data_IF_316595694362
#
_entry.id   IF_316595694362
#
_cell.length_a   1.000
_cell.length_b   1.000
_cell.length_c   1.000
_cell.angle_alpha   90.00
_cell.angle_beta   90.00
_cell.angle_gamma   90.00
#
_symmetry.space_group_name_H-M   'P 1'
#
loop_
_entity.id
_entity.type
_entity.pdbx_description
1 polymer ?
#
# COMPACT_ATOMS: atom_id res chain seq x y z
N UNK A 1 -0.19 11.17 22.42
CA UNK A 1 0.27 10.48 21.37
C UNK A 1 -0.75 9.93 20.47
N UNK A 2 -1.10 10.23 19.25
CA UNK A 2 -2.11 9.37 18.45
C UNK A 2 -1.23 9.09 17.48
N UNK A 3 -1.26 7.76 17.70
CA UNK A 3 -0.58 6.81 16.90
C UNK A 3 -1.43 6.91 15.78
N UNK A 4 -1.04 6.43 14.69
CA UNK A 4 -1.91 5.21 13.21
C UNK A 4 -2.16 4.39 12.96
N UNK A 5 -3.30 3.81 13.47
CA UNK A 5 -3.92 3.00 13.56
C UNK A 5 -4.82 2.03 12.39
N UNK A 6 -5.26 3.19 11.04
CA UNK A 6 -5.74 2.77 10.02
C UNK A 6 -4.36 3.27 8.96
N UNK A 7 -3.88 2.68 7.87
CA UNK A 7 -2.64 2.81 7.08
C UNK A 7 -3.85 4.12 6.21
N UNK A 8 -4.82 4.13 5.76
CA UNK A 8 -5.22 5.06 5.39
C UNK A 8 -5.01 6.66 5.48
N UNK A 9 -5.79 6.55 6.96
CA UNK A 9 -5.46 7.83 8.11
C UNK A 9 -3.63 8.32 7.68
N UNK A 10 -3.04 7.79 7.58
CA UNK A 10 -1.72 7.97 6.98
C UNK A 10 -1.87 8.74 6.20
N UNK A 11 -2.54 9.12 5.03
CA UNK A 11 -2.32 9.87 3.96
C UNK A 11 -1.99 11.25 4.39
N UNK A 12 -3.32 11.73 5.57
CA UNK A 12 -3.31 13.38 5.91
C UNK A 12 -2.34 13.91 6.97
N UNK A 13 -1.59 12.55 7.40
CA UNK A 13 -0.97 12.67 8.26
C UNK A 13 0.11 13.73 8.13
N UNK A 14 0.38 14.55 9.69
CA UNK A 14 1.42 15.85 9.02
C UNK A 14 2.53 15.85 10.68
N UNK A 15 3.54 15.53 10.92
CA UNK A 15 4.65 15.95 11.66
C UNK A 15 4.66 17.23 12.13
N UNK A 16 4.54 17.78 13.70
CA UNK A 16 4.87 18.99 13.79
C UNK A 16 6.64 19.45 13.93
N UNK A 17 6.87 20.30 13.53
CA UNK A 17 8.07 21.05 13.94
C UNK A 17 8.25 21.98 14.82
N UNK A 18 8.94 21.82 15.95
CA UNK A 18 9.64 23.07 16.76
C UNK A 18 9.10 24.76 16.36
N UNK A 19 9.54 24.27 14.87
CA UNK A 19 9.05 26.13 14.16
C UNK A 19 8.03 26.19 14.24
N UNK A 20 6.96 25.41 14.19
CA UNK A 20 5.54 25.22 13.82
C UNK A 20 4.94 25.30 12.48
N UNK A 21 5.84 24.89 11.71
CA UNK A 21 5.71 24.19 10.09
C UNK A 21 4.84 23.21 9.99
N UNK A 22 4.27 22.75 9.81
CA UNK A 22 3.31 21.38 9.34
C UNK A 22 4.84 20.49 8.59
N UNK A 23 5.07 19.77 8.63
CA UNK A 23 5.54 19.05 7.68
C UNK A 23 5.19 17.22 7.22
N UNK A 24 4.24 17.50 6.18
CA UNK A 24 3.22 16.33 5.19
C UNK A 24 4.27 16.27 4.68
N UNK A 25 3.37 15.60 3.24
CA UNK A 25 4.00 14.77 2.10
C UNK A 25 4.70 16.13 1.34
N UNK A 26 4.30 17.66 1.30
CA UNK A 26 4.65 18.78 0.48
C UNK A 26 5.77 18.47 0.97
N UNK A 27 6.27 18.68 2.23
CA UNK A 27 7.80 18.99 3.28
C UNK A 27 8.42 18.14 2.90
N UNK A 28 8.20 16.51 2.42
CA UNK A 28 8.96 15.55 2.22
C UNK A 28 9.02 15.60 0.71
N UNK A 29 8.52 16.46 -0.22
CA UNK A 29 8.59 16.43 -1.39
C UNK A 29 9.73 17.02 -1.79
N UNK A 30 9.72 18.17 -0.95
CA UNK A 30 10.68 19.54 -1.63
C UNK A 30 12.45 19.13 -0.87
N UNK A 31 11.80 18.36 0.53
CA UNK A 31 13.35 18.12 0.63
C UNK A 31 13.48 17.05 0.03
N UNK A 32 13.14 16.11 -0.59
CA UNK A 32 13.78 14.95 -1.43
C UNK A 32 14.67 15.72 -2.43
N UNK A 33 13.64 16.84 -3.55
CA UNK A 33 14.05 17.69 -4.17
C UNK A 33 15.33 18.41 -4.00
N UNK A 34 15.57 18.95 -2.79
CA UNK A 34 16.76 19.57 -2.16
C UNK A 34 18.12 18.53 -1.93
N UNK A 35 17.16 17.87 -1.59
CA UNK A 35 18.42 16.35 -1.55
C UNK A 35 18.53 15.60 -3.03
N UNK A 36 18.38 16.87 -4.23
CA UNK A 36 18.58 15.78 -5.21
C UNK A 36 18.05 15.04 -6.05
N UNK A 37 16.79 14.63 -5.39
CA UNK A 37 15.67 13.27 -5.78
C UNK A 37 14.82 13.72 -7.31
N UNK A 38 15.69 14.25 -8.40
CA UNK A 38 14.64 14.86 -9.51
C UNK A 38 13.97 14.16 -10.57
N UNK A 39 14.07 13.12 -10.25
CA UNK A 39 13.26 11.72 -10.94
C UNK A 39 11.81 11.22 -10.08
N UNK A 40 11.46 11.69 -9.30
CA UNK A 40 10.02 11.98 -8.97
C UNK A 40 8.86 12.45 -8.39
N UNK A 41 7.77 12.28 -8.40
CA UNK A 41 6.44 13.09 -8.50
C UNK A 41 6.06 13.11 -6.83
N UNK A 42 5.12 14.10 -6.66
CA UNK A 42 4.17 14.12 -5.39
C UNK A 42 3.66 12.84 -5.20
N UNK A 43 3.24 12.05 -6.11
CA UNK A 43 2.59 10.59 -6.28
C UNK A 43 3.27 9.82 -5.67
N UNK A 44 3.91 9.53 -5.91
CA UNK A 44 5.64 8.56 -5.50
C UNK A 44 5.68 8.66 -4.18
N UNK A 45 5.76 10.13 -3.40
CA UNK A 45 6.38 10.47 -2.33
C UNK A 45 4.33 10.29 -1.36
N UNK A 46 3.89 10.28 -1.88
CA UNK A 46 2.07 10.18 -1.02
C UNK A 46 2.64 8.46 -1.00
N UNK A 47 2.66 7.69 -1.70
CA UNK A 47 2.75 6.37 -2.30
C UNK A 47 3.73 5.87 -0.73
N UNK A 48 5.02 6.22 -1.27
CA UNK A 48 5.38 5.64 -0.13
C UNK A 48 5.55 6.22 1.26
N UNK A 49 5.42 7.36 1.28
CA UNK A 49 4.89 7.89 2.74
C UNK A 49 3.66 6.77 3.59
N UNK A 50 3.09 6.49 2.98
CA UNK A 50 1.41 6.17 3.57
C UNK A 50 2.23 4.33 4.17
N UNK A 51 2.76 3.68 3.16
CA UNK A 51 3.34 2.42 3.38
C UNK A 51 5.08 2.81 4.84
N UNK A 52 5.84 3.96 4.99
CA UNK A 52 6.44 3.96 5.54
C UNK A 52 5.46 4.49 6.88
N UNK A 53 4.77 5.32 7.10
CA UNK A 53 4.20 5.34 8.13
C UNK A 53 3.42 4.24 9.05
N UNK A 54 2.75 3.52 8.10
CA UNK A 54 2.07 2.31 8.19
C UNK A 54 2.81 1.02 9.03
N UNK A 55 4.07 1.55 8.49
CA UNK A 55 5.40 0.37 9.17
C UNK A 55 5.97 1.06 10.45
N UNK A 56 6.29 2.59 10.46
CA UNK A 56 6.35 2.92 11.69
C UNK A 56 5.42 3.02 12.72
N UNK A 57 4.82 3.04 12.37
CA UNK A 57 3.12 3.43 13.05
C UNK A 57 2.93 1.95 14.30
N UNK A 58 3.36 0.89 13.37
CA UNK A 58 3.54 -0.25 13.80
C UNK A 58 4.39 -0.42 14.67
N UNK A 59 5.70 -0.42 14.61
CA UNK A 59 7.04 -0.26 15.30
C UNK A 59 6.97 0.74 16.43
N UNK A 60 5.89 1.56 16.35
CA UNK A 60 6.06 2.47 17.64
C UNK A 60 4.58 1.61 18.81
N UNK A 61 4.09 1.48 17.95
CA UNK A 61 3.09 0.43 19.07
C UNK A 61 3.76 -0.68 19.64
N UNK A 62 4.36 -1.46 18.93
CA UNK A 62 5.24 -2.70 19.66
C UNK A 62 6.35 -2.58 20.32
N UNK A 63 6.84 -1.33 20.27
CA UNK A 63 8.26 -0.66 20.95
C UNK A 63 7.67 0.86 21.49
N UNK A 64 7.16 1.19 22.57
CA UNK A 64 6.57 2.46 22.97
C UNK A 64 7.79 2.92 23.42
N UNK A 65 8.88 2.32 23.52
CA UNK A 65 9.60 2.99 24.77
C UNK A 65 10.98 3.40 23.57
N UNK A 66 10.53 3.12 22.28
CA UNK A 66 11.67 3.32 21.42
C UNK A 66 10.57 4.66 20.40
N UNK A 67 9.33 4.86 20.75
CA UNK A 67 8.54 5.80 19.95
C UNK A 67 9.22 6.90 19.39
N UNK A 68 9.61 7.48 20.25
CA UNK A 68 10.23 8.84 19.68
C UNK A 68 11.57 8.79 18.72
N UNK A 69 12.00 7.34 18.86
CA UNK A 69 13.16 6.78 17.25
C UNK A 69 12.41 6.61 16.27
N UNK A 70 11.20 6.05 16.25
CA UNK A 70 10.34 5.62 14.95
C UNK A 70 9.47 6.40 14.08
N UNK A 71 8.84 7.50 15.47
CA UNK A 71 7.48 8.10 14.83
C UNK A 71 8.01 9.66 14.76
N UNK A 72 9.32 9.81 13.91
CA UNK A 72 9.26 11.36 13.73
C UNK A 72 9.64 11.30 12.00
N UNK A 73 9.52 12.75 11.25
CA UNK A 73 9.64 13.19 10.47
C UNK A 73 11.26 12.79 9.48
N UNK A 74 11.93 12.83 10.54
CA UNK A 74 13.33 12.21 10.27
C UNK A 74 13.99 11.09 9.74
N UNK A 75 13.29 10.18 10.21
CA UNK A 75 12.67 8.74 9.80
C UNK A 75 11.96 7.99 8.93
N UNK A 76 10.94 9.01 8.29
CA UNK A 76 10.32 9.02 7.02
C UNK A 76 11.12 9.25 6.29
N UNK A 77 11.95 10.82 5.66
CA UNK A 77 12.83 11.15 5.46
C UNK A 77 14.13 10.11 4.91
N UNK A 78 14.66 9.53 6.28
CA UNK A 78 15.61 8.82 5.97
C UNK A 78 15.10 7.54 4.92
N UNK A 79 13.97 6.82 5.47
CA UNK A 79 13.24 5.53 4.30
C UNK A 79 13.00 6.36 3.09
N UNK A 80 12.14 7.30 2.59
CA UNK A 80 12.07 7.79 1.26
C UNK A 80 13.30 8.43 0.68
N UNK A 81 14.74 8.53 1.07
CA UNK A 81 15.81 8.77 0.34
C UNK A 81 16.58 7.70 -0.28
N UNK A 82 16.35 6.38 1.23
CA UNK A 82 16.39 5.03 0.43
C UNK A 82 15.47 3.88 -0.45
N UNK A 83 14.45 4.93 -0.14
CA UNK A 83 13.78 3.89 -1.54
C UNK A 83 13.98 4.96 -2.56
N UNK A 84 14.36 6.30 -2.93
CA UNK A 84 14.73 6.73 -3.98
C UNK A 84 15.73 5.92 -4.63
N UNK A 85 16.91 5.93 -3.78
CA UNK A 85 18.19 5.11 -4.09
C UNK A 85 18.12 3.56 -4.41
N UNK A 86 17.20 2.95 -3.83
CA UNK A 86 16.87 1.40 -4.34
C UNK A 86 16.42 1.35 -5.67
N UNK A 87 15.27 2.62 -5.67
CA UNK A 87 14.26 2.31 -7.03
C UNK A 87 14.51 3.32 -8.46
N UNK A 88 15.44 4.19 -7.90
CA UNK A 88 15.51 5.35 -9.05
C UNK A 88 16.80 5.18 -9.35
N UNK A 89 17.92 5.29 -8.75
CA UNK A 89 19.55 5.20 -8.75
C UNK A 89 20.04 3.71 -9.11
N UNK A 90 19.45 2.88 -8.46
CA UNK A 90 19.99 1.20 -8.12
C UNK A 90 18.86 0.66 -9.24
N UNK A 91 18.01 1.46 -10.09
CA UNK A 91 16.86 0.59 -10.67
C UNK A 91 16.53 -0.92 -9.67
N UNK A 92 16.15 -1.21 -8.85
CA UNK A 92 15.86 -1.91 -7.84
C UNK A 92 14.73 -2.01 -7.62
N UNK A 93 13.94 -2.73 -8.75
CA UNK A 93 12.20 -2.95 -8.82
C UNK A 93 11.45 -3.94 -7.96
N UNK A 94 10.69 -2.91 -7.38
CA UNK A 94 9.64 -4.11 -6.45
C UNK A 94 8.99 -5.43 -7.24
N UNK A 95 8.42 -6.14 -6.48
CA UNK A 95 7.44 -7.47 -7.16
C UNK A 95 6.53 -6.92 -7.85
N UNK A 96 5.57 -6.20 -6.83
CA UNK A 96 4.64 -5.07 -7.68
C UNK A 96 4.77 -4.65 -9.19
N UNK A 97 6.18 -3.67 -9.03
CA UNK A 97 6.16 -2.64 -9.64
C UNK A 97 7.04 -3.63 -10.98
N UNK A 98 7.52 -4.81 -11.04
CA UNK A 98 8.27 -5.67 -11.93
C UNK A 98 7.01 -6.82 -12.46
N UNK A 99 6.13 -6.97 -12.02
CA UNK A 99 4.79 -7.55 -12.52
C UNK A 99 4.14 -6.19 -13.65
N UNK A 100 4.07 -5.17 -12.90
CA UNK A 100 3.16 -3.93 -13.71
C UNK A 100 3.97 -3.54 -14.83
N UNK A 101 5.34 -3.52 -14.43
CA UNK A 101 6.11 -3.15 -15.80
C UNK A 101 6.38 -4.48 -16.64
N UNK A 102 5.82 -5.38 -16.61
CA UNK A 102 5.94 -6.76 -17.57
C UNK A 102 7.07 -7.43 -17.70
N UNK A 103 7.58 -6.99 -16.25
CA UNK A 103 8.88 -7.69 -16.66
C UNK A 103 9.69 -9.06 -15.71
N UNK A 104 7.90 -9.21 -14.98
CA UNK A 104 7.85 -10.74 -14.19
C UNK A 104 6.48 -10.88 -14.38
N UNK A 105 6.38 -12.55 -14.53
CA UNK A 105 5.05 -12.98 -14.58
C UNK A 105 4.46 -12.84 -13.45
N UNK A 106 3.02 -12.50 -13.10
CA UNK A 106 2.34 -12.28 -12.41
C UNK A 106 2.33 -14.17 -11.32
N UNK A 107 2.35 -14.67 -12.07
CA UNK A 107 2.26 -16.36 -11.41
C UNK A 107 3.21 -16.87 -10.84
N UNK A 108 4.40 -16.16 -10.32
CA UNK A 108 5.62 -16.44 -9.76
C UNK A 108 4.76 -16.66 -8.42
N UNK A 109 5.91 -17.11 -7.77
CA UNK A 109 5.54 -17.18 -5.68
C UNK A 109 5.59 -15.95 -5.36
N UNK A 110 4.86 -15.36 -4.55
CA UNK A 110 5.44 -13.90 -3.75
C UNK A 110 4.57 -13.50 -2.61
N UNK A 111 5.23 -13.19 -1.61
CA UNK A 111 4.24 -12.99 -0.21
C UNK A 111 3.75 -11.07 -0.37
N UNK A 112 2.29 -10.52 -0.70
CA UNK A 112 1.74 -9.75 -0.35
C UNK A 112 0.94 -9.64 0.96
N UNK A 113 1.37 -8.38 1.88
CA UNK A 113 -0.13 -8.20 2.80
C UNK A 113 -0.74 -7.20 2.35
N UNK A 114 -2.33 -7.92 3.42
CA UNK A 114 -3.57 -6.80 2.90
C UNK A 114 -3.58 -5.86 3.40
N UNK A 115 -3.52 -4.15 2.90
CA UNK A 115 -3.66 -3.05 2.83
C UNK A 115 -5.35 -2.77 3.06
N UNK A 116 -6.31 -3.43 2.28
CA UNK A 116 -7.77 -3.11 3.04
C UNK A 116 -8.72 -3.73 2.13
N UNK A 117 -9.49 -3.64 1.53
CA UNK A 117 -10.47 -3.78 0.70
C UNK A 117 -11.53 -3.03 -0.18
N UNK A 118 -11.58 -3.03 -1.02
CA UNK A 118 -12.89 -2.05 -1.64
C UNK A 118 -14.13 -2.71 -1.91
N UNK A 119 -15.22 -2.09 -1.22
CA UNK A 119 -16.51 -2.85 -2.24
C UNK A 119 -16.70 -2.32 -3.92
N UNK A 120 -16.75 -3.68 -3.94
CA UNK A 120 -17.15 -4.03 -5.93
C UNK A 120 -18.58 -3.20 -5.94
N UNK A 121 -18.84 -1.70 -6.84
CA UNK A 121 -19.87 -1.34 -7.10
C UNK A 121 -20.79 -1.98 -8.52
N UNK A 122 -21.90 -2.36 -8.95
CA UNK A 122 -22.32 -2.32 -9.74
C UNK A 122 -22.12 -1.94 -10.72
N UNK A 123 -21.87 -0.95 -10.88
CA UNK A 123 -21.26 0.31 -11.95
C UNK A 123 -20.23 0.24 -12.65
N UNK A 124 -19.71 -0.76 -11.85
CA UNK A 124 -17.32 -0.80 -12.36
C UNK A 124 -17.95 -2.04 -13.04
N UNK A 125 -18.94 -2.80 -13.31
CA UNK A 125 -18.96 -4.11 -14.07
C UNK A 125 -19.24 -3.85 -15.42
N UNK A 126 -19.64 -3.15 -15.66
CA UNK A 126 -19.86 -2.67 -17.37
C UNK A 126 -18.69 -2.57 -17.92
N UNK A 127 -17.57 -1.99 -17.59
CA UNK A 127 -16.51 -1.34 -18.36
C UNK A 127 -15.53 -2.64 -18.64
N UNK A 128 -15.59 -3.57 -18.23
CA UNK A 128 -15.19 -4.77 -18.81
C UNK A 128 -15.71 -5.86 -19.18
N UNK A 129 -16.39 -5.92 -20.53
CA UNK A 129 -16.78 -7.11 -21.27
C UNK A 129 -16.47 -8.87 -20.80
N UNK A 130 -17.27 -9.14 -19.85
CA UNK A 130 -18.24 -10.41 -20.14
C UNK A 130 -19.51 -10.93 -19.16
N UNK A 131 -20.23 -11.04 -19.66
CA UNK A 131 -21.55 -11.61 -19.14
C UNK A 131 -22.39 -11.60 -18.64
N UNK A 132 -23.72 -11.14 -18.83
CA UNK A 132 -25.06 -11.46 -18.55
C UNK A 132 -25.89 -10.75 -16.98
N UNK A 133 -26.37 -9.61 -17.40
CA UNK A 133 -27.82 -9.81 -16.64
C UNK A 133 -28.64 -10.86 -16.67
N UNK A 134 -27.95 -12.05 -15.41
CA UNK A 134 -28.65 -13.14 -15.35
C UNK A 134 -28.75 -13.30 -13.87
N UNK A 135 -29.59 -12.53 -12.62
CA UNK A 135 -29.75 -12.26 -11.73
C UNK A 135 -30.41 -14.11 -10.95
N UNK A 136 -29.28 -15.02 -11.49
CA UNK A 136 -29.10 -16.29 -10.98
C UNK A 136 -28.78 -16.14 -9.16
N UNK A 137 -29.20 -16.26 -8.92
CA UNK A 137 -29.66 -15.95 -7.03
C UNK A 137 -28.45 -17.42 -6.38
N UNK A 138 -27.37 -17.81 -7.17
CA UNK A 138 -26.62 -18.68 -6.63
C UNK A 138 -25.58 -18.69 -7.27
N UNK A 139 -24.66 -17.47 -8.43
CA UNK A 139 -23.62 -17.15 -8.10
C UNK A 139 -22.91 -16.66 -7.26
N UNK A 140 -22.08 -16.73 -6.87
CA UNK A 140 -21.33 -16.00 -5.92
C UNK A 140 -20.66 -14.58 -5.50
N UNK A 141 -21.13 -13.42 -4.74
CA UNK A 141 -20.14 -13.12 -3.74
C UNK A 141 -19.08 -12.38 -3.86
N UNK A 142 -18.67 -12.08 -5.36
CA UNK A 142 -17.77 -10.65 -5.97
C UNK A 142 -17.76 -9.61 -4.37
N UNK A 143 -18.13 -9.33 -3.37
CA UNK A 143 -19.04 -7.83 -3.16
C UNK A 143 -17.28 -6.88 -2.72
N UNK A 144 -16.34 -7.65 -2.99
CA UNK A 144 -15.42 -6.69 -2.97
C UNK A 144 -14.13 -7.41 -3.19
N UNK A 145 -12.77 -6.43 -3.84
CA UNK A 145 -11.68 -6.82 -3.98
C UNK A 145 -10.63 -6.09 -3.26
N UNK A 146 -9.63 -7.10 -2.76
CA UNK A 146 -8.24 -6.41 -1.93
C UNK A 146 -7.23 -5.69 -2.06
N UNK A 147 -7.30 -4.71 -1.27
CA UNK A 147 -5.83 -3.98 -1.76
C UNK A 147 -4.51 -4.92 -0.84
N UNK A 148 -4.19 -5.08 -2.11
CA UNK A 148 -2.51 -5.86 -1.20
C UNK A 148 -1.39 -5.12 -1.84
N UNK A 149 -0.05 -5.25 -0.96
CA UNK A 149 0.98 -4.54 -1.00
C UNK A 149 2.12 -5.33 -0.75
N UNK A 150 3.43 -5.19 -1.96
CA UNK A 150 4.54 -5.77 -1.33
C UNK A 150 5.04 -5.04 -0.21
N UNK A 151 4.82 -3.87 0.23
CA UNK A 151 5.78 -3.01 1.38
C UNK A 151 6.06 -1.76 0.17
N UNK A 152 6.05 -1.64 -1.67
CA UNK A 152 6.50 -0.74 -1.85
C UNK A 152 5.38 0.17 -3.10
N UNK A 153 4.29 -0.54 -3.48
CA UNK A 153 3.27 -0.28 -4.26
C UNK A 153 2.16 -1.11 -3.56
N UNK A 154 0.80 -0.78 -3.73
CA UNK A 154 -0.75 -1.64 -3.86
C UNK A 154 -1.22 -1.89 -4.75
N UNK A 155 -1.89 -2.93 -5.44
CA UNK A 155 -3.06 -3.08 -6.55
C UNK A 155 -3.76 -3.60 -5.83
N UNK A 156 -5.08 -3.82 -6.74
CA UNK A 156 -6.16 -4.72 -6.28
C UNK A 156 -6.64 -5.78 -6.83
N UNK A 157 -6.78 -6.51 -6.36
CA UNK A 157 -6.39 -7.95 -6.59
C UNK A 157 -8.05 -8.51 -6.30
N UNK A 158 -8.75 -9.55 -6.91
CA UNK A 158 -9.75 -9.92 -7.22
C UNK A 158 -9.76 -11.52 -6.43
N UNK A 159 -10.80 -12.06 -5.72
CA UNK A 159 -10.61 -12.58 -5.01
C UNK A 159 -11.71 -13.97 -5.76
N UNK A 160 -10.69 -15.19 -5.97
CA UNK A 160 -12.06 -16.06 -6.19
C UNK A 160 -12.90 -16.18 -5.09
N UNK A 161 -14.04 -17.64 -5.47
CA UNK A 161 -14.97 -17.97 -4.12
C UNK A 161 -14.60 -18.03 -2.92
N UNK A 162 -13.70 -18.69 -3.28
CA UNK A 162 -13.13 -19.41 -1.73
C UNK A 162 -12.32 -18.85 -0.93
N UNK A 163 -11.60 -17.57 -1.56
CA UNK A 163 -10.86 -16.73 -0.79
C UNK A 163 -12.04 -15.29 -0.36
N UNK A 164 -12.95 -15.39 -1.23
CA UNK A 164 -13.94 -14.19 -0.88
C UNK A 164 -14.66 -14.70 0.73
N UNK A 165 -15.20 -16.12 0.38
CA UNK A 165 -15.50 -16.76 1.70
C UNK A 165 -14.33 -16.48 2.51
N UNK A 166 -13.65 -16.87 2.99
CA UNK A 166 -12.52 -16.75 3.87
C UNK A 166 -12.08 -15.77 4.34
N UNK A 167 -12.25 -14.72 3.59
CA UNK A 167 -12.25 -12.81 3.71
C UNK A 167 -13.82 -12.76 4.26
N UNK A 168 -15.21 -12.78 4.08
CA UNK A 168 -16.03 -12.57 4.94
C UNK A 168 -16.43 -13.00 6.43
N UNK A 169 -15.41 -14.47 6.41
CA UNK A 169 -15.69 -15.34 7.76
C UNK A 169 -14.11 -14.81 8.59
N UNK A 170 -13.49 -13.60 8.30
CA UNK A 170 -12.57 -12.94 8.97
C UNK A 170 -11.25 -13.85 9.05
N UNK A 171 -11.00 -14.74 7.95
CA UNK A 171 -9.91 -15.23 8.66
C UNK A 171 -8.84 -14.39 7.35
N UNK A 172 -9.27 -13.82 6.29
CA UNK A 172 -8.25 -12.61 5.38
C UNK A 172 -8.42 -11.39 6.39
N UNK A 173 -7.53 -10.84 7.02
CA UNK A 173 -7.71 -9.37 7.71
C UNK A 173 -6.73 -8.61 7.34
N UNK A 174 -6.82 -7.45 7.53
CA UNK A 174 -6.10 -5.93 6.82
C UNK A 174 -4.63 -6.72 7.89
N UNK A 175 -3.53 -6.31 7.08
CA UNK A 175 -2.26 -6.62 8.04
C UNK A 175 -1.48 -8.11 7.61
N UNK A 176 -2.40 -8.85 7.29
CA UNK A 176 -1.92 -10.37 7.10
C UNK A 176 -1.31 -10.35 5.76
N UNK A 177 -0.21 -11.21 5.85
CA UNK A 177 0.57 -11.75 4.95
C UNK A 177 -0.19 -12.92 4.40
N UNK A 178 -0.32 -12.52 3.15
CA UNK A 178 -0.90 -13.88 1.98
C UNK A 178 0.35 -14.45 1.41
N UNK A 179 0.97 -15.58 1.28
CA UNK A 179 1.50 -16.56 0.30
C UNK A 179 0.75 -16.85 -1.02
N UNK A 180 1.27 -16.35 -2.37
CA UNK A 180 0.53 -16.34 -3.36
C UNK A 180 1.07 -16.69 -4.50
N UNK A 181 0.90 -17.46 -5.21
CA UNK A 181 1.27 -18.18 -6.59
C UNK A 181 0.04 -18.15 -7.53
N UNK A 182 0.21 -18.60 -8.60
CA UNK A 182 -0.61 -18.63 -9.92
C UNK A 182 -1.14 -17.90 -10.22
N UNK A 183 -1.45 -16.39 -9.57
CA UNK A 183 -1.73 -15.04 -9.76
C UNK A 183 -1.87 -14.65 -11.37
N UNK A 184 -2.93 -14.21 -11.83
CA UNK A 184 -3.30 -13.50 -12.97
C UNK A 184 -3.98 -11.92 -13.27
N UNK A 185 -2.58 -11.03 -14.39
CA UNK A 185 -3.12 -9.53 -14.32
C UNK A 185 -4.21 -9.36 -15.60
#
# INVERSE_FOLDING_TARGET
MTIINEPRKSFCWVFDSPTGEERGVKAAFEELKKAGAMRVDLAWVRNHWIMILWKLAHYTRCKPQEAALWWCFEQVMRQLKYRYEREVNLAQRSAIKRIQERDSPASLPMILRVFGHHKVNAEDVDSLGAMSKVKDRTCGDYDYELELTDGWYRIRARMDPTLSRAFKRGKIAQGMKLAIQGARL
#
